data_IF_047667097832
#
_entry.id   IF_047667097832
#
_cell.length_a   1.000
_cell.length_b   1.000
_cell.length_c   1.000
_cell.angle_alpha   90.00
_cell.angle_beta   90.00
_cell.angle_gamma   90.00
#
_symmetry.space_group_name_H-M   'P 1'
#
loop_
_entity.id
_entity.type
_entity.pdbx_description
1 polymer ?
#
# COMPACT_ATOMS: atom_id res chain seq x y z
N UNK A 1 6.56 32.58 -6.64
CA UNK A 1 7.38 32.17 -7.82
C UNK A 1 7.51 31.01 -7.25
N UNK A 2 7.28 29.62 -6.51
CA UNK A 2 8.13 28.51 -6.20
C UNK A 2 7.96 27.28 -7.47
N UNK A 3 9.20 27.60 -8.27
CA UNK A 3 9.24 26.32 -8.90
C UNK A 3 9.63 25.34 -7.84
N UNK A 4 8.48 24.14 -8.05
CA UNK A 4 7.98 22.90 -7.66
C UNK A 4 9.31 21.95 -8.20
N UNK A 5 10.33 21.94 -7.50
CA UNK A 5 11.69 21.30 -8.24
C UNK A 5 10.95 19.51 -8.60
N UNK A 6 10.54 19.62 -9.94
CA UNK A 6 10.37 18.41 -10.53
C UNK A 6 10.68 17.06 -10.21
N UNK A 7 10.58 16.33 -8.96
CA UNK A 7 11.84 15.25 -8.74
C UNK A 7 12.00 14.80 -10.44
N UNK A 8 13.20 14.17 -10.64
CA UNK A 8 13.32 13.98 -11.55
C UNK A 8 12.78 12.40 -11.93
N UNK A 9 11.73 12.38 -12.64
CA UNK A 9 11.14 11.18 -12.35
C UNK A 9 12.00 10.47 -12.90
N UNK A 10 11.68 9.13 -12.97
CA UNK A 10 12.65 8.12 -13.08
C UNK A 10 13.15 8.13 -14.57
N UNK A 11 14.42 8.31 -14.67
CA UNK A 11 15.16 8.53 -16.06
C UNK A 11 15.22 7.17 -17.14
N UNK A 12 15.71 6.15 -15.99
CA UNK A 12 16.38 4.73 -17.41
C UNK A 12 15.33 4.16 -17.79
N UNK A 13 15.59 3.24 -18.91
CA UNK A 13 14.90 2.32 -19.50
C UNK A 13 13.94 1.61 -19.36
N UNK A 14 14.07 1.00 -18.31
CA UNK A 14 13.34 0.19 -17.80
C UNK A 14 11.72 0.94 -17.34
N UNK A 15 11.96 2.15 -16.73
CA UNK A 15 10.56 3.07 -16.10
C UNK A 15 10.15 3.50 -17.62
N UNK A 16 11.04 3.45 -19.12
CA UNK A 16 10.56 4.33 -19.75
C UNK A 16 9.58 2.67 -20.74
N UNK A 17 10.50 1.47 -21.32
CA UNK A 17 9.60 0.41 -21.27
C UNK A 17 8.03 0.05 -20.43
N UNK A 18 8.09 0.35 -19.25
CA UNK A 18 6.98 0.05 -18.62
C UNK A 18 6.07 1.45 -18.74
N UNK A 19 6.34 2.30 -19.11
CA UNK A 19 5.38 3.94 -19.13
C UNK A 19 4.78 3.66 -20.86
N UNK A 20 5.75 3.13 -22.08
CA UNK A 20 5.14 3.14 -23.12
C UNK A 20 4.06 1.60 -23.65
N UNK A 21 4.41 0.67 -22.87
CA UNK A 21 3.86 -0.54 -22.71
C UNK A 21 2.22 0.08 -22.06
N UNK A 22 2.38 0.74 -21.17
CA UNK A 22 0.62 1.70 -20.91
C UNK A 22 0.14 2.55 -21.51
N UNK A 23 0.91 3.40 -22.36
CA UNK A 23 0.64 4.62 -22.65
C UNK A 23 0.01 3.88 -24.20
N UNK A 24 -0.05 2.72 -24.50
CA UNK A 24 -0.72 1.41 -25.77
C UNK A 24 -1.27 0.47 -25.50
N UNK A 25 -1.88 0.69 -24.39
CA UNK A 25 -2.86 -0.56 -23.74
C UNK A 25 -4.46 0.88 -23.47
N UNK A 26 -5.07 0.00 -24.25
CA UNK A 26 -6.59 1.04 -24.36
C UNK A 26 -7.29 -0.56 -23.88
N UNK A 27 -7.75 -0.26 -22.46
CA UNK A 27 -8.66 -1.48 -22.11
C UNK A 27 -10.47 -1.66 -22.90
N UNK A 28 -10.48 -2.99 -23.12
CA UNK A 28 -11.66 -2.86 -23.95
C UNK A 28 -13.38 -2.25 -23.47
N UNK A 29 -13.76 -2.27 -24.09
CA UNK A 29 -14.83 -0.95 -23.73
C UNK A 29 -16.17 -1.89 -22.00
N UNK A 30 -15.97 -2.89 -22.41
CA UNK A 30 -16.60 -3.88 -21.33
C UNK A 30 -15.88 -4.07 -20.24
N UNK A 31 -14.57 -4.08 -20.24
CA UNK A 31 -14.12 -4.02 -18.61
C UNK A 31 -14.46 -3.54 -17.94
N UNK A 32 -14.82 -3.29 -16.73
CA UNK A 32 -14.68 -2.70 -15.60
C UNK A 32 -14.25 -3.11 -14.15
N UNK A 33 -13.89 -1.64 -13.45
CA UNK A 33 -12.51 -1.92 -12.14
C UNK A 33 -12.46 -3.31 -10.98
N UNK A 34 -14.02 -3.14 -11.50
CA UNK A 34 -14.45 -5.00 -10.74
C UNK A 34 -14.62 -6.02 -11.18
N UNK A 35 -14.76 -5.71 -12.63
CA UNK A 35 -14.43 -6.92 -13.40
C UNK A 35 -13.71 -6.95 -14.84
N UNK A 36 -12.72 -6.63 -14.64
CA UNK A 36 -11.46 -6.84 -16.03
C UNK A 36 -11.88 -8.07 -16.79
N UNK A 37 -11.97 -8.08 -18.35
CA UNK A 37 -12.07 -9.23 -19.16
C UNK A 37 -10.45 -10.03 -18.89
N UNK A 38 -9.92 -11.43 -19.34
CA UNK A 38 -9.00 -12.03 -18.66
C UNK A 38 -8.25 -11.53 -19.62
N UNK A 39 -8.09 -10.81 -20.78
CA UNK A 39 -6.72 -10.48 -21.39
C UNK A 39 -6.08 -9.09 -21.15
N UNK A 40 -7.25 -8.31 -20.68
CA UNK A 40 -6.92 -6.94 -19.72
C UNK A 40 -6.51 -7.45 -18.46
N UNK A 41 -6.64 -8.21 -17.86
CA UNK A 41 -6.06 -8.53 -16.65
C UNK A 41 -4.85 -8.96 -17.02
N UNK A 42 -4.54 -9.94 -17.73
CA UNK A 42 -3.23 -10.41 -18.12
C UNK A 42 -2.18 -9.37 -18.83
N UNK A 43 -2.73 -8.66 -19.10
CA UNK A 43 -1.98 -7.13 -19.75
C UNK A 43 -1.69 -6.28 -18.58
N UNK A 44 -2.76 -6.10 -17.52
CA UNK A 44 -2.54 -5.11 -16.61
C UNK A 44 -1.85 -6.00 -15.39
N UNK A 45 -1.37 -7.08 -15.40
CA UNK A 45 -0.73 -7.94 -14.39
C UNK A 45 1.05 -7.44 -15.08
N UNK A 46 1.02 -7.81 -16.40
CA UNK A 46 2.02 -7.78 -17.61
C UNK A 46 3.25 -6.30 -17.09
N UNK A 47 2.10 -5.33 -16.99
CA UNK A 47 2.68 -4.15 -16.72
C UNK A 47 3.24 -3.98 -15.51
N UNK A 48 2.02 -4.24 -14.42
CA UNK A 48 2.61 -4.41 -13.04
C UNK A 48 4.02 -4.82 -12.51
N UNK A 49 3.82 -5.51 -13.28
CA UNK A 49 5.38 -6.33 -13.27
C UNK A 49 6.64 -5.56 -13.65
N UNK A 50 6.33 -5.29 -14.73
CA UNK A 50 7.46 -4.15 -15.12
C UNK A 50 7.72 -2.94 -13.94
N UNK A 51 6.79 -2.23 -13.98
CA UNK A 51 6.44 -1.16 -12.70
C UNK A 51 6.99 -1.78 -11.78
N UNK A 52 7.23 -2.92 -10.78
CA UNK A 52 7.63 -3.59 -9.63
C UNK A 52 9.60 -3.51 -10.17
N UNK A 53 9.63 -4.34 -11.11
CA UNK A 53 10.92 -4.06 -11.66
C UNK A 53 11.78 -3.05 -12.01
N UNK A 54 10.96 -2.26 -12.48
CA UNK A 54 11.90 -0.85 -12.55
C UNK A 54 11.84 0.09 -11.37
N UNK A 55 11.16 0.06 -10.47
CA UNK A 55 11.16 0.35 -9.02
C UNK A 55 12.68 -0.61 -8.20
N UNK A 56 12.58 -1.87 -8.31
CA UNK A 56 13.66 -2.51 -7.94
C UNK A 56 14.92 -2.49 -8.89
N UNK A 57 15.52 -2.25 -9.48
CA UNK A 57 16.25 -1.61 -10.38
C UNK A 57 16.62 -0.02 -9.81
N UNK A 58 15.97 0.72 -9.75
CA UNK A 58 16.16 2.34 -9.57
C UNK A 58 16.47 2.46 -7.87
N UNK A 59 16.06 1.20 -7.08
CA UNK A 59 16.18 1.06 -5.47
C UNK A 59 17.51 0.38 -5.26
N UNK A 60 17.85 -0.80 -6.67
CA UNK A 60 19.05 -1.43 -6.39
C UNK A 60 20.31 -0.42 -6.89
N UNK A 61 20.19 0.38 -7.66
CA UNK A 61 21.36 1.49 -8.41
C UNK A 61 21.43 2.34 -7.18
N UNK A 62 20.46 2.71 -6.14
CA UNK A 62 20.32 4.15 -5.55
C UNK A 62 19.27 3.59 -4.15
N UNK A 63 19.47 3.32 -2.80
CA UNK A 63 18.67 2.66 -1.81
C UNK A 63 17.99 3.75 -0.92
N UNK A 64 18.50 4.05 -1.46
CA UNK A 64 18.05 6.17 -0.72
C UNK A 64 17.04 6.03 -1.71
N UNK A 65 17.01 6.12 -3.25
CA UNK A 65 15.77 6.81 -4.10
C UNK A 65 14.49 6.78 -3.33
N UNK A 66 14.01 8.02 -3.44
CA UNK A 66 12.66 8.70 -3.19
C UNK A 66 12.34 8.54 -1.69
N UNK A 67 13.14 8.25 -0.88
CA UNK A 67 12.89 7.91 0.71
C UNK A 67 11.69 6.90 1.14
N UNK A 68 11.47 5.62 -0.55
CA UNK A 68 10.59 5.11 0.27
C UNK A 68 10.98 4.01 1.21
N UNK A 69 11.82 3.41 1.59
CA UNK A 69 12.21 2.70 2.46
C UNK A 69 12.35 2.78 3.46
N UNK A 70 12.69 4.15 3.66
CA UNK A 70 12.48 5.08 5.88
C UNK A 70 10.96 5.32 5.81
N UNK A 71 10.46 5.62 4.96
CA UNK A 71 9.04 6.44 5.03
C UNK A 71 7.86 4.89 5.38
N UNK A 72 8.37 4.10 4.89
CA UNK A 72 7.58 2.54 4.55
C UNK A 72 7.53 2.16 6.18
N UNK A 73 9.19 1.62 6.60
CA UNK A 73 9.53 1.51 7.91
C UNK A 73 8.91 2.50 9.04
N UNK A 74 9.16 3.44 8.70
CA UNK A 74 8.36 4.32 10.02
C UNK A 74 7.08 4.20 10.15
N UNK A 75 6.16 4.70 8.47
CA UNK A 75 5.05 4.64 8.82
C UNK A 75 4.12 3.24 9.41
N UNK A 76 5.10 2.04 9.04
CA UNK A 76 4.76 0.89 9.05
C UNK A 76 5.18 0.69 10.74
N UNK A 77 6.30 1.38 11.44
CA UNK A 77 6.37 0.69 13.02
C UNK A 77 5.06 1.65 13.93
N UNK A 78 4.68 3.23 12.95
CA UNK A 78 3.60 3.28 13.78
C UNK A 78 1.95 2.77 13.84
N UNK A 79 2.07 2.18 12.31
CA UNK A 79 0.95 1.18 12.22
C UNK A 79 0.38 0.48 13.36
N UNK A 80 1.38 -0.89 13.21
CA UNK A 80 1.79 -1.67 14.18
C UNK A 80 1.08 -1.29 15.63
N UNK A 81 2.28 -0.11 16.02
CA UNK A 81 1.79 0.37 17.08
C UNK A 81 0.19 0.57 17.77
N UNK A 82 -0.37 1.71 16.59
CA UNK A 82 -2.15 1.64 16.38
C UNK A 82 -2.74 -0.18 16.33
N UNK A 83 -2.70 -0.58 15.65
CA UNK A 83 -3.57 -1.83 15.55
C UNK A 83 -3.05 -2.71 16.60
N UNK A 84 -2.41 -2.55 17.48
CA UNK A 84 -1.84 -3.41 18.78
C UNK A 84 -2.45 -2.63 19.47
N UNK A 85 -2.62 -1.30 19.73
CA UNK A 85 -3.36 -0.19 20.45
C UNK A 85 -5.05 -0.86 20.02
N UNK A 86 -5.19 -0.82 18.88
CA UNK A 86 -6.69 -1.19 18.98
C UNK A 86 -7.46 -2.12 19.68
N UNK A 87 -6.12 -3.14 19.40
CA UNK A 87 -6.56 -4.91 19.29
C UNK A 87 -6.58 -4.88 20.67
N UNK A 88 -6.33 -4.19 21.90
CA UNK A 88 -6.02 -4.12 23.64
C UNK A 88 -7.03 -3.06 23.77
N UNK A 89 -7.94 -2.20 22.88
CA UNK A 89 -9.27 -1.14 23.40
C UNK A 89 -8.33 -0.37 24.08
N UNK A 90 -7.28 0.11 24.35
CA UNK A 90 -6.19 0.98 25.09
C UNK A 90 -5.62 2.41 24.10
N UNK A 91 -6.69 2.47 23.37
CA UNK A 91 -6.68 3.69 22.65
C UNK A 91 -7.58 5.06 22.60
N UNK A 92 -6.93 6.24 22.82
CA UNK A 92 -8.26 7.39 22.93
C UNK A 92 -8.61 8.03 21.82
N UNK A 93 -8.00 7.16 20.40
CA UNK A 93 -8.51 7.14 19.23
C UNK A 93 -9.74 7.34 18.97
N UNK A 94 -10.38 5.55 19.78
CA UNK A 94 -12.03 5.54 19.84
C UNK A 94 -12.67 6.10 20.86
N UNK A 95 -12.20 6.71 22.03
CA UNK A 95 -12.89 6.73 23.41
C UNK A 95 -13.48 8.29 22.70
N UNK A 96 -13.66 8.86 21.49
CA UNK A 96 -14.54 9.82 21.94
C UNK A 96 -15.35 10.04 20.53
N UNK A 97 -14.98 8.67 19.86
CA UNK A 97 -16.01 9.03 18.99
C UNK A 97 -17.75 8.34 18.99
N UNK A 98 -18.22 9.52 19.75
CA UNK A 98 -19.87 9.22 20.06
C UNK A 98 -20.56 10.01 19.03
N UNK A 99 -20.40 10.45 18.19
CA UNK A 99 -21.58 11.23 17.13
C UNK A 99 -20.80 11.11 16.00
N UNK A 100 -22.51 11.22 15.09
CA UNK A 100 -22.69 10.90 13.46
C UNK A 100 -21.22 11.52 12.84
N UNK A 101 -19.95 12.33 13.11
CA UNK A 101 -18.91 12.42 12.33
C UNK A 101 -17.53 11.80 12.59
N UNK A 102 -18.22 10.42 13.30
CA UNK A 102 -17.26 9.82 13.87
C UNK A 102 -16.20 8.42 12.53
N UNK A 103 -16.48 8.53 11.97
CA UNK A 103 -15.83 7.43 10.74
C UNK A 103 -15.02 8.38 10.48
N UNK A 104 -15.17 9.19 9.81
CA UNK A 104 -14.45 10.29 9.19
C UNK A 104 -13.44 11.13 9.86
N UNK A 105 -13.52 11.38 11.33
CA UNK A 105 -12.93 11.79 12.18
C UNK A 105 -11.55 10.85 12.69
N UNK A 106 -12.19 9.34 12.87
CA UNK A 106 -11.34 8.41 13.03
C UNK A 106 -10.25 8.28 11.88
N UNK A 107 -10.95 8.26 10.22
CA UNK A 107 -9.97 7.93 9.46
C UNK A 107 -8.77 9.48 9.13
N UNK A 108 -9.13 10.33 9.50
CA UNK A 108 -8.12 11.59 9.59
C UNK A 108 -7.07 11.34 10.48
N UNK A 109 -7.72 11.29 11.66
CA UNK A 109 -6.92 10.77 13.01
C UNK A 109 -5.64 9.55 12.94
N UNK A 110 -6.63 7.98 12.41
CA UNK A 110 -5.71 7.40 11.83
C UNK A 110 -4.31 7.26 10.90
N UNK A 111 -4.88 7.95 9.75
CA UNK A 111 -4.07 8.59 8.64
C UNK A 111 -2.81 9.84 9.43
N UNK A 112 -3.18 10.76 9.86
CA UNK A 112 -2.38 11.71 10.53
C UNK A 112 -1.29 10.95 11.28
N UNK A 113 -1.27 9.96 12.45
CA UNK A 113 -0.69 9.23 12.91
C UNK A 113 0.05 7.80 12.10
N UNK A 114 -0.35 7.31 11.28
CA UNK A 114 0.19 6.45 10.40
C UNK A 114 1.13 6.84 9.74
N UNK A 115 0.63 8.28 8.62
CA UNK A 115 1.55 8.77 7.63
C UNK A 115 2.48 9.40 8.61
N UNK A 116 2.01 11.02 9.68
CA UNK A 116 2.69 11.45 9.90
C UNK A 116 3.02 12.64 9.44
N UNK A 117 4.20 13.77 9.68
CA UNK A 117 4.03 15.08 9.13
C UNK A 117 5.26 15.31 7.57
N UNK A 118 5.13 14.01 7.46
CA UNK A 118 5.94 13.66 5.71
C UNK A 118 5.47 14.93 4.64
N UNK A 119 6.67 15.22 3.87
CA UNK A 119 6.15 15.60 2.82
C UNK A 119 6.69 15.57 1.30
N UNK A 120 7.11 14.57 1.30
CA UNK A 120 7.93 13.38 -0.16
C UNK A 120 6.73 12.74 -0.50
N UNK A 121 6.86 12.70 -1.92
CA UNK A 121 5.73 12.38 -2.48
C UNK A 121 5.45 10.60 -2.33
N UNK A 122 6.32 10.04 -1.29
CA UNK A 122 5.83 8.60 -0.48
C UNK A 122 5.18 8.69 0.45
N UNK A 123 5.21 10.13 1.15
CA UNK A 123 4.01 10.41 2.08
C UNK A 123 2.63 10.68 1.51
N UNK A 124 2.31 11.06 0.39
CA UNK A 124 1.37 10.81 -0.22
C UNK A 124 0.79 9.35 -0.08
N UNK A 125 2.02 8.66 -0.70
CA UNK A 125 1.32 6.87 -0.88
C UNK A 125 1.21 6.58 0.05
N UNK A 126 1.71 6.79 1.41
CA UNK A 126 1.72 6.42 2.87
C UNK A 126 0.25 7.22 3.53
N UNK A 127 -0.32 8.15 3.44
CA UNK A 127 -1.51 8.56 3.56
C UNK A 127 -2.18 7.65 2.42
N UNK A 128 -2.50 7.30 1.94
CA UNK A 128 -3.50 7.05 1.16
C UNK A 128 -3.67 5.07 1.38
N UNK A 129 -2.16 4.67 1.81
CA UNK A 129 -2.50 3.58 2.20
C UNK A 129 -3.06 3.03 3.58
N UNK A 130 -2.69 4.51 4.04
CA UNK A 130 -3.26 4.17 5.94
C UNK A 130 -4.74 4.35 5.67
N UNK A 131 -5.32 4.89 4.92
CA UNK A 131 -6.73 6.25 4.65
C UNK A 131 -7.70 4.12 4.48
N UNK A 132 -7.04 3.77 3.63
CA UNK A 132 -7.47 2.06 3.15
C UNK A 132 -7.29 1.46 4.50
N UNK A 133 -6.63 1.51 4.89
CA UNK A 133 -6.60 0.43 6.11
C UNK A 133 -7.46 0.89 6.96
N UNK A 134 -7.43 2.37 7.66
CA UNK A 134 -8.69 2.96 8.21
C UNK A 134 -10.38 2.38 7.45
N UNK A 135 -10.42 2.68 6.75
CA UNK A 135 -11.51 2.74 5.99
C UNK A 135 -12.16 1.15 6.26
N UNK A 136 -11.45 0.34 5.92
CA UNK A 136 -11.45 -1.06 6.47
C UNK A 136 -11.68 -1.41 7.87
N UNK A 137 -11.67 -0.58 8.92
CA UNK A 137 -11.49 -0.72 10.64
C UNK A 137 -13.44 -0.18 10.29
N UNK A 138 -13.47 0.91 10.11
CA UNK A 138 -14.90 1.17 10.27
C UNK A 138 -15.94 1.28 9.14
N UNK A 139 -15.52 0.12 8.02
CA UNK A 139 -16.86 -0.66 6.76
C UNK A 139 -17.72 -1.23 7.32
N UNK A 140 -18.97 -1.40 6.75
CA UNK A 140 -19.95 -1.95 7.56
C UNK A 140 -20.37 -3.14 8.30
N UNK A 141 -18.91 -4.29 8.32
CA UNK A 141 -17.98 -5.51 8.64
C UNK A 141 -17.05 -5.08 9.41
N UNK A 142 -16.38 -3.94 9.39
CA UNK A 142 -15.85 -3.69 10.33
C UNK A 142 -15.54 -3.79 11.32
N UNK A 143 -14.66 -3.67 12.19
CA UNK A 143 -14.66 -4.16 13.71
C UNK A 143 -15.29 -2.33 14.68
N UNK A 144 -15.12 -1.49 13.66
CA UNK A 144 -15.36 -0.25 14.31
C UNK A 144 -16.58 0.63 13.77
N UNK A 145 -17.80 -0.91 12.94
CA UNK A 145 -18.47 -0.16 12.55
C UNK A 145 -19.80 0.50 13.31
N UNK A 146 -19.36 0.15 14.52
CA UNK A 146 -20.28 0.50 15.70
C UNK A 146 -19.43 1.62 16.54
N UNK A 147 -19.17 2.37 16.84
CA UNK A 147 -18.46 3.73 17.56
C UNK A 147 -18.82 3.12 18.45
N UNK A 148 -20.11 2.73 19.14
CA UNK A 148 -20.85 2.65 19.92
C UNK A 148 -20.62 1.57 21.36
N UNK A 149 -19.97 0.50 20.23
CA UNK A 149 -19.56 -0.69 20.89
C UNK A 149 -18.25 -1.63 19.60
N UNK A 150 -17.44 -0.65 19.61
CA UNK A 150 -16.02 -1.50 18.93
C UNK A 150 -15.43 -2.50 19.60
N UNK A 151 -15.72 -3.24 18.79
CA UNK A 151 -15.25 -4.63 18.88
C UNK A 151 -12.92 -4.61 18.42
N UNK A 152 -12.57 -5.30 19.10
CA UNK A 152 -10.81 -5.62 19.19
C UNK A 152 -11.10 -6.31 17.79
N UNK A 153 -9.87 -5.41 17.36
CA UNK A 153 -9.09 -6.21 16.27
C UNK A 153 -8.46 -7.72 16.47
N UNK A 154 -8.96 -8.51 15.35
CA UNK A 154 -8.53 -9.94 15.57
C UNK A 154 -7.01 -10.04 15.36
N UNK A 155 -6.27 -11.14 15.38
CA UNK A 155 -5.24 -11.35 14.86
C UNK A 155 -5.09 -11.37 13.13
N UNK A 156 -5.83 -12.07 13.01
CA UNK A 156 -6.11 -12.17 11.64
C UNK A 156 -6.17 -10.88 10.80
N UNK A 157 -6.71 -9.99 11.39
CA UNK A 157 -7.43 -8.52 10.95
C UNK A 157 -6.61 -7.96 10.88
N UNK A 158 -5.03 -8.24 11.68
CA UNK A 158 -4.10 -7.44 12.12
C UNK A 158 -2.97 -7.52 11.38
N UNK A 159 -2.57 -9.24 10.65
CA UNK A 159 -2.25 -9.87 9.85
C UNK A 159 -2.33 -9.11 8.58
N UNK A 160 -3.47 -9.19 8.43
CA UNK A 160 -4.27 -8.95 6.96
C UNK A 160 -3.76 -7.39 6.83
N UNK A 161 -4.29 -6.23 7.85
CA UNK A 161 -4.41 -4.92 7.45
C UNK A 161 -2.86 -4.81 7.29
N UNK A 162 -1.57 -5.33 8.11
CA UNK A 162 -0.06 -5.06 8.13
C UNK A 162 0.44 -5.39 6.56
N UNK A 163 -0.19 -6.66 6.25
CA UNK A 163 0.70 -6.64 4.71
C UNK A 163 0.03 -5.81 3.48
N UNK A 164 -1.55 -5.71 3.42
CA UNK A 164 -2.17 -4.79 2.79
C UNK A 164 -1.79 -3.62 3.10
N UNK A 165 -1.13 -2.74 4.00
CA UNK A 165 -0.58 -2.06 4.07
C UNK A 165 0.60 -1.69 3.13
N UNK A 166 1.80 -2.65 3.50
CA UNK A 166 2.80 -1.91 2.51
C UNK A 166 2.40 -2.59 1.21
N UNK A 167 1.38 -3.28 0.87
CA UNK A 167 1.30 -3.60 -1.03
C UNK A 167 0.43 -2.01 -1.01
N UNK A 168 0.04 -1.87 -0.70
CA UNK A 168 -0.91 -0.45 -0.85
C UNK A 168 -0.18 0.77 -1.00
N UNK A 169 1.07 1.11 -0.25
CA UNK A 169 2.16 1.95 -0.10
C UNK A 169 3.01 1.85 -1.48
N UNK A 170 3.61 0.62 -1.88
CA UNK A 170 3.91 0.33 -3.14
C UNK A 170 3.14 0.41 -3.72
N UNK A 171 1.58 -0.16 -4.18
CA UNK A 171 0.96 0.43 -5.20
C UNK A 171 0.38 1.95 -5.45
N UNK A 172 0.57 2.66 -4.77
CA UNK A 172 0.08 3.72 -4.66
C UNK A 172 0.87 4.80 -4.65
N UNK A 173 2.04 4.46 -4.82
CA UNK A 173 3.79 4.88 -5.22
C UNK A 173 3.86 4.76 -6.89
N UNK A 174 4.16 3.66 -7.14
CA UNK A 174 3.78 3.95 -8.51
C UNK A 174 2.72 4.23 -9.33
N UNK A 175 1.35 4.35 -8.28
CA UNK A 175 0.10 5.30 -9.47
C UNK A 175 0.84 6.40 -9.47
N UNK A 176 1.08 7.40 -8.55
CA UNK A 176 2.16 8.83 -8.06
C UNK A 176 3.08 8.88 -9.25
N UNK A 177 3.90 7.77 -9.44
CA UNK A 177 5.17 8.14 -10.08
C UNK A 177 4.42 7.99 -11.99
N UNK A 178 3.34 7.13 -12.15
CA UNK A 178 2.45 7.12 -13.32
C UNK A 178 1.73 7.97 -13.75
N UNK A 179 1.34 8.81 -12.87
CA UNK A 179 -0.01 9.88 -12.76
C UNK A 179 1.18 11.15 -12.97
N UNK A 180 2.24 11.35 -12.79
CA UNK A 180 3.19 12.62 -12.77
C UNK A 180 4.08 12.41 -14.24
N UNK A 181 3.65 11.16 -14.75
CA UNK A 181 5.04 11.17 -16.00
C UNK A 181 4.22 10.79 -17.09
N UNK A 182 2.81 9.97 -17.16
CA UNK A 182 2.44 9.93 -18.02
C UNK A 182 0.88 11.04 -18.60
N UNK A 183 1.10 12.26 -19.02
CA UNK A 183 -0.11 12.77 -19.18
C UNK A 183 -1.20 12.17 -20.15
N UNK A 184 -1.99 11.34 -19.90
CA UNK A 184 -3.28 10.78 -20.25
C UNK A 184 -3.69 11.63 -21.21
N UNK A 185 -3.21 11.70 -21.89
CA UNK A 185 -4.45 13.08 -23.62
C UNK A 185 -5.12 12.18 -24.47
N UNK A 186 -6.61 11.55 -23.09
CA UNK A 186 -7.29 10.95 -24.19
C UNK A 186 -9.19 10.78 -23.39
N UNK A 187 -9.43 11.33 -23.79
CA UNK A 187 -10.71 12.15 -23.15
C UNK A 187 -12.14 11.15 -23.54
N UNK A 188 -11.39 9.90 -23.57
CA UNK A 188 -12.52 8.44 -24.00
C UNK A 188 -12.51 7.61 -22.76
N UNK A 189 -11.83 7.45 -21.86
CA UNK A 189 -11.91 6.68 -20.65
C UNK A 189 -12.55 7.08 -19.38
N UNK A 190 -14.03 7.26 -19.19
CA UNK A 190 -14.60 8.12 -18.29
C UNK A 190 -15.27 6.49 -17.24
N UNK A 191 -14.44 5.57 -17.75
CA UNK A 191 -14.90 4.21 -16.93
C UNK A 191 -13.81 3.31 -16.35
N UNK A 192 -12.45 3.44 -16.81
CA UNK A 192 -11.72 2.63 -16.06
C UNK A 192 -10.85 3.25 -16.41
N UNK A 193 -10.06 3.44 -14.99
CA UNK A 193 -8.20 4.34 -14.94
C UNK A 193 -7.50 3.46 -15.53
N UNK A 194 -6.46 3.29 -16.24
CA UNK A 194 -6.01 2.15 -16.15
C UNK A 194 -4.55 2.24 -15.38
N UNK A 195 -3.86 3.40 -14.63
CA UNK A 195 -3.20 3.85 -13.74
C UNK A 195 -3.56 3.15 -12.35
N UNK A 196 -5.09 2.91 -12.00
CA UNK A 196 -5.18 2.41 -10.91
C UNK A 196 -5.13 1.29 -11.10
N UNK A 197 -5.69 0.40 -12.09
CA UNK A 197 -6.05 -0.86 -12.46
C UNK A 197 -4.40 -1.20 -12.20
N UNK A 198 -3.46 -1.35 -12.61
CA UNK A 198 -1.89 -0.90 -12.40
C UNK A 198 -1.62 -1.32 -11.30
N UNK A 199 -1.59 0.06 -10.76
CA UNK A 199 -1.34 -0.01 -9.06
C UNK A 199 -1.80 -0.74 -8.13
N UNK A 200 -3.41 -1.33 -8.42
CA UNK A 200 -4.08 -2.72 -8.21
C UNK A 200 -3.31 -3.70 -7.89
N UNK A 201 -2.84 -3.86 -8.91
CA UNK A 201 -2.25 -5.82 -9.41
C UNK A 201 -0.48 -5.40 -8.89
N UNK A 202 0.41 -3.97 -9.12
CA UNK A 202 0.92 -4.33 -7.93
C UNK A 202 0.58 -4.42 -6.47
N UNK A 203 -0.17 -3.51 -5.94
CA UNK A 203 0.17 -3.60 -4.73
C UNK A 203 -0.61 -5.24 -4.07
N UNK A 204 -1.70 -5.97 -5.18
CA UNK A 204 -1.90 -7.58 -4.62
C UNK A 204 -0.75 -8.19 -4.91
N UNK A 205 0.41 -7.79 -6.32
CA UNK A 205 1.46 -8.56 -5.94
C UNK A 205 2.63 -8.98 -4.90
N UNK A 206 2.57 -7.57 -4.79
CA UNK A 206 3.62 -7.53 -3.31
C UNK A 206 2.86 -7.98 -2.18
N UNK A 207 1.58 -8.09 -1.64
CA UNK A 207 0.94 -8.38 -0.77
C UNK A 207 1.34 -10.21 -0.63
N UNK A 208 1.20 -11.35 -1.69
CA UNK A 208 1.35 -12.18 -1.71
C UNK A 208 2.95 -12.50 -1.37
N UNK A 209 3.75 -11.90 -1.54
CA UNK A 209 5.26 -12.60 -1.37
C UNK A 209 5.76 -12.00 0.50
N UNK A 210 4.83 -11.07 0.71
CA UNK A 210 5.33 -10.55 2.27
C UNK A 210 5.16 -11.36 3.36
N UNK A 211 6.04 -11.28 4.37
CA UNK A 211 5.72 -12.07 5.25
C UNK A 211 4.11 -12.04 6.15
N UNK A 212 4.06 -13.22 6.86
CA UNK A 212 2.58 -13.17 7.63
C UNK A 212 2.97 -13.07 9.09
N UNK A 213 2.71 -12.13 9.80
CA UNK A 213 3.30 -12.29 11.20
C UNK A 213 2.65 -13.20 11.95
N UNK A 214 1.13 -13.87 11.57
CA UNK A 214 0.47 -14.18 12.42
C UNK A 214 0.74 -16.19 12.17
N UNK A 215 1.26 -15.86 10.57
CA UNK A 215 2.46 -17.37 10.24
C UNK A 215 3.50 -17.24 11.28
N UNK A 216 4.09 -16.80 11.14
CA UNK A 216 5.48 -17.03 11.80
C UNK A 216 5.33 -16.46 13.33
N UNK A 217 4.37 -15.85 13.51
CA UNK A 217 4.02 -16.54 15.53
C UNK A 217 3.50 -17.60 15.91
N UNK A 218 3.10 -18.53 14.92
CA UNK A 218 2.77 -19.45 15.29
C UNK A 218 4.03 -20.61 15.33
N UNK A 219 5.20 -20.43 14.35
CA UNK A 219 6.66 -20.81 14.07
C UNK A 219 7.63 -20.74 15.55
N UNK A 220 6.86 -19.42 16.34
CA UNK A 220 8.11 -19.38 17.51
C UNK A 220 7.48 -20.06 18.84
N UNK A 221 6.64 -20.98 18.82
CA UNK A 221 6.34 -21.70 19.86
C UNK A 221 4.69 -21.84 20.30
N UNK A 222 4.29 -22.80 21.53
CA UNK A 222 2.67 -22.89 21.62
C UNK A 222 2.55 -21.90 22.38
N UNK A 223 3.65 -20.54 22.84
CA UNK A 223 2.98 -19.42 23.66
C UNK A 223 3.69 -18.67 22.31
N UNK A 224 2.85 -18.12 21.89
CA UNK A 224 3.05 -17.41 20.68
C UNK A 224 3.46 -15.89 21.20
N UNK A 225 4.30 -15.13 20.43
CA UNK A 225 4.70 -13.65 21.13
C UNK A 225 3.58 -12.89 20.60
N UNK A 226 3.67 -11.94 21.20
CA UNK A 226 2.42 -10.43 20.55
C UNK A 226 2.96 -10.46 19.30
N UNK A 227 1.60 -10.36 18.35
CA UNK A 227 1.71 -10.27 17.23
C UNK A 227 2.29 -9.26 16.49
N UNK A 228 2.44 -7.76 17.75
CA UNK A 228 2.99 -6.45 17.53
C UNK A 228 4.73 -6.48 17.27
N UNK A 229 4.47 -7.72 18.29
CA UNK A 229 6.37 -7.87 18.33
C UNK A 229 6.83 -8.33 17.21
N UNK A 230 6.32 -9.84 16.89
CA UNK A 230 6.49 -10.03 15.50
C UNK A 230 6.62 -9.43 14.54
N UNK A 231 5.74 -8.54 14.46
CA UNK A 231 5.30 -7.66 13.50
C UNK A 231 6.77 -6.49 13.37
N UNK A 232 6.94 -6.34 13.95
CA UNK A 232 8.24 -5.32 14.34
C UNK A 232 9.42 -5.88 14.18
N UNK A 233 9.78 -7.45 14.30
CA UNK A 233 11.16 -8.13 14.11
C UNK A 233 11.07 -8.22 12.11
N UNK A 234 9.81 -8.28 11.95
CA UNK A 234 9.40 -8.45 10.74
C UNK A 234 9.93 -7.49 9.56
N UNK A 235 9.62 -5.97 10.64
CA UNK A 235 9.37 -4.52 9.97
C UNK A 235 10.36 -4.40 8.52
N UNK A 236 11.58 -4.53 8.55
CA UNK A 236 12.70 -4.09 7.36
C UNK A 236 12.70 -5.41 6.87
N UNK A 237 12.15 -6.89 6.94
CA UNK A 237 12.43 -7.95 5.44
C UNK A 237 11.22 -7.31 4.82
N UNK A 238 9.57 -7.13 5.68
CA UNK A 238 8.67 -6.75 5.04
C UNK A 238 8.98 -5.50 4.31
N UNK A 239 9.37 -4.48 4.60
CA UNK A 239 9.51 -3.22 3.58
C UNK A 239 10.61 -3.81 2.69
N UNK A 240 11.62 -4.48 3.10
CA UNK A 240 12.53 -5.22 1.79
C UNK A 240 12.17 -6.20 1.01
N UNK A 241 11.43 -6.57 1.06
CA UNK A 241 10.49 -7.83 0.43
C UNK A 241 9.28 -6.72 -0.52
N UNK A 242 8.88 -6.14 0.15
CA UNK A 242 7.52 -4.81 -0.79
C UNK A 242 8.45 -4.02 -1.45
N UNK A 243 9.32 -4.02 -1.71
CA UNK A 243 10.40 -3.04 -2.43
C UNK A 243 10.82 -3.54 -3.56
N UNK A 244 10.91 -5.54 -3.47
CA UNK A 244 11.46 -6.47 -4.49
C UNK A 244 12.59 -6.99 -4.44
N UNK A 245 13.24 -6.20 -2.98
CA UNK A 245 14.85 -5.84 -3.27
C UNK A 245 15.15 -7.61 -2.29
N UNK A 246 14.15 -8.61 -1.48
CA UNK A 246 14.45 -9.65 -1.10
C UNK A 246 14.70 -10.99 -1.92
N UNK A 247 14.63 -12.08 -1.39
CA UNK A 247 14.72 -12.96 -2.21
C UNK A 247 13.61 -13.69 -2.86
N UNK A 248 12.22 -13.61 -2.19
CA UNK A 248 10.67 -13.65 -2.86
C UNK A 248 11.00 -12.75 -3.82
N UNK A 249 11.36 -11.23 -4.07
CA UNK A 249 11.11 -10.23 -4.85
C UNK A 249 11.98 -10.92 -6.38
N UNK A 250 12.35 -12.21 -6.01
CA UNK A 250 13.12 -13.10 -7.50
C UNK A 250 11.90 -13.15 -8.43
N UNK A 251 10.97 -13.86 -7.56
CA UNK A 251 9.91 -14.59 -7.65
C UNK A 251 8.88 -13.50 -8.32
N UNK A 252 8.56 -12.57 -8.39
CA UNK A 252 7.71 -11.17 -8.77
C UNK A 252 8.02 -11.23 -10.17
N UNK A 253 9.69 -11.47 -10.32
CA UNK A 253 10.30 -10.38 -11.32
C UNK A 253 11.19 -11.91 -12.74
N UNK A 254 9.71 -13.15 -12.36
CA UNK A 254 10.37 -14.27 -13.32
C UNK A 254 8.65 -14.55 -14.11
#
# INVERSE_FOLDING_TARGET
MGTSTRLPGPKNGSWTAAKGRLGTWTPDATSRPDQLLEHDQQRAEAIAAQYQRALRDALNADPEAFGIRAAAEQAGGRLIELLDGLGRADLPLVGDLAAQDDADEFVRRFVGQVAGDGQLIVDAAVRRAARRVAERLVTQEGPLADPGRPRPITGELFCALYRAFFGEVVGEFVHILIAENIKIAVPALAILDPTDVVAGFVANQVVKVLPNPCAEAVKRGPEPPRLADVARDLLTTTVTQALGLGDSGLELAA
#
